data_IF_218632439090
#
_entry.id   IF_218632439090
#
_cell.length_a   1.000
_cell.length_b   1.000
_cell.length_c   1.000
_cell.angle_alpha   90.00
_cell.angle_beta   90.00
_cell.angle_gamma   90.00
#
_symmetry.space_group_name_H-M   'P 1'
#
loop_
_entity.id
_entity.type
_entity.pdbx_description
1 polymer ?
#
# COMPACT_ATOMS: atom_id res chain seq x y z
N UNK A 1 32.36 43.84 -39.57
CA UNK A 1 32.54 43.66 -38.29
C UNK A 1 31.51 43.51 -37.31
N UNK A 2 30.67 42.07 -37.00
CA UNK A 2 30.19 42.10 -35.96
C UNK A 2 29.84 40.66 -36.22
N UNK A 3 30.14 40.17 -34.40
CA UNK A 3 30.36 39.35 -34.25
C UNK A 3 29.27 38.35 -34.43
N UNK A 4 29.09 36.66 -34.85
CA UNK A 4 28.36 35.85 -35.10
C UNK A 4 28.59 35.50 -33.41
N UNK A 5 27.32 35.72 -32.17
CA UNK A 5 27.27 35.22 -31.19
C UNK A 5 26.46 34.05 -30.65
N UNK A 6 27.02 32.82 -31.51
CA UNK A 6 26.71 31.21 -31.68
C UNK A 6 26.66 30.43 -30.21
N UNK A 7 26.76 31.45 -29.31
CA UNK A 7 26.11 30.92 -28.08
C UNK A 7 25.24 31.93 -27.79
N UNK A 8 23.63 31.29 -27.92
CA UNK A 8 22.48 31.04 -26.80
C UNK A 8 22.72 30.90 -25.83
N UNK A 9 23.11 31.86 -24.40
CA UNK A 9 23.24 31.47 -22.88
C UNK A 9 22.07 29.69 -22.55
N UNK A 10 22.62 29.21 -22.19
CA UNK A 10 21.96 27.63 -21.96
C UNK A 10 21.83 28.21 -20.71
N UNK A 11 20.49 28.47 -19.71
CA UNK A 11 20.09 28.46 -18.73
C UNK A 11 20.26 26.62 -17.89
N UNK A 12 21.25 26.75 -17.07
CA UNK A 12 21.65 25.67 -16.36
C UNK A 12 20.32 25.84 -15.31
N UNK A 13 19.71 24.72 -15.44
CA UNK A 13 18.28 23.93 -14.48
C UNK A 13 18.27 24.21 -13.12
N UNK A 14 17.84 24.58 -11.99
CA UNK A 14 18.02 24.55 -10.63
C UNK A 14 17.93 22.99 -10.30
N UNK A 15 19.24 22.44 -9.78
CA UNK A 15 19.40 21.25 -8.80
C UNK A 15 17.95 21.26 -7.73
N UNK A 16 17.62 21.67 -7.50
CA UNK A 16 16.28 21.96 -6.38
C UNK A 16 15.52 20.60 -6.73
N UNK A 17 14.87 21.03 -8.30
CA UNK A 17 13.78 20.19 -9.11
C UNK A 17 14.47 18.73 -8.40
N UNK A 18 15.37 17.98 -8.90
CA UNK A 18 16.33 16.76 -8.11
C UNK A 18 16.06 16.47 -6.77
N UNK A 19 16.65 17.92 -6.07
CA UNK A 19 16.69 17.24 -4.81
C UNK A 19 15.49 17.07 -3.87
N UNK A 20 14.41 18.17 -4.37
CA UNK A 20 13.35 17.79 -4.10
C UNK A 20 12.02 16.75 -4.68
N UNK A 21 12.66 16.26 -5.25
CA UNK A 21 12.04 14.74 -6.00
C UNK A 21 12.71 13.67 -4.62
N UNK A 22 14.19 13.83 -4.74
CA UNK A 22 15.19 13.02 -3.96
C UNK A 22 14.18 13.42 -2.60
N UNK A 23 13.99 14.11 -1.73
CA UNK A 23 13.13 14.21 -0.45
C UNK A 23 12.33 13.79 -0.63
N UNK A 24 11.23 13.68 -1.58
CA UNK A 24 10.11 13.13 -1.25
C UNK A 24 10.21 11.87 -1.79
N UNK A 25 10.89 10.78 -2.59
CA UNK A 25 11.38 9.27 -2.39
C UNK A 25 11.80 9.45 -0.88
N UNK A 26 12.62 10.11 -0.54
CA UNK A 26 13.24 9.51 0.63
C UNK A 26 12.31 9.49 1.85
N UNK A 27 10.93 10.06 1.76
CA UNK A 27 9.61 10.39 2.66
C UNK A 27 8.87 8.73 2.34
N UNK A 28 8.67 8.91 0.95
CA UNK A 28 8.27 7.72 0.30
C UNK A 28 8.49 6.16 1.43
N UNK A 29 9.48 6.61 0.96
CA UNK A 29 11.18 4.77 1.47
C UNK A 29 10.85 4.53 2.44
N UNK A 30 10.92 5.53 3.51
CA UNK A 30 10.52 5.63 5.15
C UNK A 30 9.56 4.77 5.37
N UNK A 31 8.31 5.79 5.02
CA UNK A 31 6.83 4.95 4.79
C UNK A 31 6.98 3.30 4.70
N UNK A 32 7.75 3.16 3.11
CA UNK A 32 7.78 1.70 2.87
C UNK A 32 8.14 0.63 3.64
N UNK A 33 9.09 1.35 4.63
CA UNK A 33 10.10 0.76 5.18
C UNK A 33 9.65 0.23 6.58
N UNK A 34 8.85 1.50 7.27
CA UNK A 34 7.94 1.02 8.36
C UNK A 34 6.50 0.01 8.12
N UNK A 35 5.92 0.17 6.69
CA UNK A 35 5.07 -1.04 6.11
C UNK A 35 5.30 -2.06 6.27
N UNK A 36 7.17 -2.49 5.61
CA UNK A 36 7.68 -3.77 5.99
C UNK A 36 7.44 -4.50 7.62
N UNK A 37 8.06 -3.37 7.82
CA UNK A 37 8.16 -3.62 9.48
C UNK A 37 7.00 -3.93 10.22
N UNK A 38 6.06 -3.48 9.78
CA UNK A 38 4.87 -3.65 10.13
C UNK A 38 4.47 -5.03 9.83
N UNK A 39 4.23 -5.43 8.80
CA UNK A 39 3.94 -6.76 8.15
C UNK A 39 4.53 -8.22 8.94
N UNK A 40 5.77 -7.70 9.16
CA UNK A 40 6.64 -8.80 10.06
C UNK A 40 5.86 -8.99 11.06
N UNK A 41 5.65 -7.64 11.65
CA UNK A 41 5.02 -7.44 13.36
C UNK A 41 3.62 -7.97 13.35
N UNK A 42 2.95 -7.89 12.53
CA UNK A 42 1.55 -8.42 12.07
C UNK A 42 1.10 -9.69 12.58
N UNK A 43 1.27 -10.86 12.54
CA UNK A 43 1.51 -12.75 12.75
C UNK A 43 1.80 -12.54 14.24
N UNK A 44 2.94 -11.96 14.55
CA UNK A 44 3.44 -11.91 16.01
C UNK A 44 2.47 -11.54 16.97
N UNK A 45 1.86 -10.14 16.49
CA UNK A 45 0.90 -9.45 17.66
C UNK A 45 -0.67 -10.27 17.59
N UNK A 46 -0.48 -11.03 16.20
CA UNK A 46 -2.21 -11.76 15.96
C UNK A 46 -2.59 -12.92 16.54
N UNK A 47 -1.17 -13.63 16.67
CA UNK A 47 -0.98 -14.88 17.59
C UNK A 47 -1.71 -14.75 19.07
N UNK A 48 -0.99 -13.37 18.91
CA UNK A 48 -1.05 -13.58 20.68
C UNK A 48 -2.67 -12.67 20.98
N UNK A 49 -3.11 -12.08 20.29
CA UNK A 49 -4.66 -11.66 20.44
C UNK A 49 -5.81 -12.96 19.83
N UNK A 50 -5.56 -13.27 19.06
CA UNK A 50 -6.84 -14.30 18.41
C UNK A 50 -6.05 -15.91 18.94
N UNK A 51 -5.81 -16.29 19.65
CA UNK A 51 -5.61 -17.52 20.11
C UNK A 51 -6.56 -18.94 18.86
N UNK A 52 -5.90 -19.66 17.87
CA UNK A 52 -6.17 -20.78 16.87
C UNK A 52 -7.76 -21.62 17.65
N UNK A 53 -7.18 -22.34 18.90
CA UNK A 53 -8.90 -23.10 18.94
C UNK A 53 -9.72 -22.14 20.56
N UNK A 54 -10.44 -22.35 20.10
CA UNK A 54 -11.67 -21.68 20.74
C UNK A 54 -11.56 -21.81 22.56
N UNK A 55 -11.31 -23.52 22.62
CA UNK A 55 -10.91 -24.42 24.02
C UNK A 55 -9.97 -23.51 25.00
N UNK A 56 -9.12 -22.54 23.91
CA UNK A 56 -8.25 -21.58 25.00
C UNK A 56 -9.09 -20.41 25.17
N UNK A 57 -9.98 -19.87 24.99
CA UNK A 57 -11.05 -18.75 25.53
C UNK A 57 -11.81 -19.18 26.28
N UNK A 58 -12.61 -20.70 26.02
CA UNK A 58 -13.47 -21.43 26.56
C UNK A 58 -13.79 -22.78 26.72
N UNK A 59 -13.40 -23.22 28.08
CA UNK A 59 -13.23 -24.94 27.98
C UNK A 59 -14.54 -25.82 27.40
N UNK A 60 -14.47 -26.62 26.80
CA UNK A 60 -16.09 -27.32 26.62
C UNK A 60 -16.83 -27.61 28.03
N UNK A 61 -17.88 -28.04 28.09
CA UNK A 61 -18.48 -27.46 29.65
C UNK A 61 -18.98 -29.06 29.16
N UNK A 62 -18.45 -29.72 29.44
CA UNK A 62 -18.34 -31.48 30.14
C UNK A 62 -19.33 -31.76 30.78
N UNK A 63 -19.26 -30.84 32.26
CA UNK A 63 -20.31 -30.81 32.75
C UNK A 63 -21.85 -30.09 32.46
N UNK A 64 -22.36 -29.64 31.29
CA UNK A 64 -23.15 -28.39 31.43
C UNK A 64 -24.46 -29.55 30.71
N UNK A 65 -25.26 -28.67 30.57
CA UNK A 65 -26.56 -29.14 29.98
C UNK A 65 -26.60 -29.01 28.53
N UNK A 66 -27.17 -29.89 28.15
CA UNK A 66 -27.33 -29.91 26.57
C UNK A 66 -26.95 -28.53 25.70
N UNK A 67 -27.88 -27.45 26.57
CA UNK A 67 -28.20 -26.11 25.79
C UNK A 67 -26.53 -25.20 25.80
N UNK A 68 -26.09 -25.59 26.83
CA UNK A 68 -24.67 -24.79 27.11
C UNK A 68 -23.92 -25.97 25.99
N UNK A 69 -23.76 -26.98 25.78
CA UNK A 69 -22.80 -27.59 24.92
C UNK A 69 -23.38 -26.94 23.55
N UNK A 70 -24.49 -26.81 23.14
CA UNK A 70 -24.96 -26.18 21.75
C UNK A 70 -24.24 -24.86 21.77
N UNK A 71 -24.41 -23.99 22.71
CA UNK A 71 -24.23 -22.55 22.74
C UNK A 71 -22.62 -22.69 22.17
N UNK A 72 -22.03 -23.78 23.29
CA UNK A 72 -20.63 -23.85 22.99
C UNK A 72 -19.90 -24.31 21.60
N UNK A 73 -20.41 -25.23 20.88
CA UNK A 73 -20.45 -25.70 19.63
C UNK A 73 -20.67 -24.41 18.38
N UNK A 74 -21.78 -23.72 18.36
CA UNK A 74 -22.21 -22.62 17.85
C UNK A 74 -21.07 -21.36 17.82
N UNK A 75 -20.58 -20.99 19.00
CA UNK A 75 -19.27 -20.15 19.31
C UNK A 75 -18.18 -20.31 18.62
N UNK A 76 -17.63 -22.05 18.56
CA UNK A 76 -16.86 -22.22 18.73
C UNK A 76 -16.53 -22.39 16.69
N UNK A 77 -17.24 -22.54 15.87
CA UNK A 77 -17.60 -22.61 14.73
C UNK A 77 -17.77 -20.92 14.27
N UNK A 78 -18.40 -20.20 15.10
CA UNK A 78 -18.37 -18.31 14.71
C UNK A 78 -16.48 -18.26 15.06
N UNK A 79 -15.98 -18.60 15.88
CA UNK A 79 -14.97 -18.69 15.89
C UNK A 79 -14.11 -19.00 15.41
N UNK A 80 -13.51 -20.10 14.50
CA UNK A 80 -12.92 -21.12 13.31
C UNK A 80 -13.09 -19.85 11.98
N UNK A 81 -14.27 -19.39 11.90
CA UNK A 81 -14.49 -18.68 10.38
C UNK A 81 -13.54 -17.72 11.32
N UNK A 82 -13.82 -16.34 11.97
CA UNK A 82 -12.98 -15.29 12.22
C UNK A 82 -11.41 -15.52 12.62
N UNK A 83 -10.94 -17.02 12.86
CA UNK A 83 -9.50 -17.02 12.83
C UNK A 83 -9.25 -17.24 11.06
N UNK A 84 -10.09 -17.78 10.58
CA UNK A 84 -9.89 -18.37 9.21
C UNK A 84 -9.51 -16.86 8.19
N UNK A 85 -10.61 -16.08 8.58
CA UNK A 85 -10.35 -14.67 7.60
C UNK A 85 -9.14 -13.95 7.81
N UNK A 86 -8.81 -13.79 9.36
CA UNK A 86 -7.72 -13.17 10.04
C UNK A 86 -6.51 -13.72 9.42
N UNK A 87 -6.53 -15.48 9.42
CA UNK A 87 -5.23 -15.73 8.63
C UNK A 87 -5.20 -15.57 7.26
N UNK A 88 -6.27 -15.43 6.87
CA UNK A 88 -6.37 -14.85 5.31
C UNK A 88 -5.49 -13.61 5.00
N UNK A 89 -6.28 -12.93 6.37
CA UNK A 89 -5.60 -11.32 5.93
C UNK A 89 -3.95 -11.54 5.96
N UNK A 90 -3.69 -11.80 7.38
CA UNK A 90 -2.46 -12.35 7.56
C UNK A 90 -1.48 -12.34 6.53
N UNK A 91 -1.84 -13.34 5.37
CA UNK A 91 -1.33 -13.93 4.16
C UNK A 91 -1.00 -12.69 3.06
N UNK A 92 -2.56 -11.94 3.13
CA UNK A 92 -2.45 -10.68 2.04
C UNK A 92 -1.09 -9.77 2.83
N UNK A 93 -1.35 -9.40 4.10
CA UNK A 93 -0.13 -8.93 5.21
C UNK A 93 0.89 -9.07 4.59
N UNK A 94 1.55 -10.11 4.54
CA UNK A 94 2.37 -10.72 4.63
C UNK A 94 2.95 -10.14 2.81
N UNK A 95 2.26 -10.37 1.90
CA UNK A 95 2.75 -10.09 0.49
C UNK A 95 2.73 -8.69 0.65
N UNK A 96 1.77 -7.60 0.79
CA UNK A 96 2.07 -6.24 1.35
C UNK A 96 3.24 -6.29 1.61
N UNK A 97 4.39 -6.65 2.91
CA UNK A 97 5.60 -6.30 3.41
C UNK A 97 6.32 -7.08 2.07
N UNK A 98 6.28 -7.55 1.61
CA UNK A 98 7.37 -7.94 0.57
C UNK A 98 7.16 -7.10 0.02
N UNK A 99 6.10 -6.42 -1.01
CA UNK A 99 5.83 -5.40 -1.82
C UNK A 99 6.32 -3.85 -1.10
N UNK A 100 6.16 -3.72 -0.24
CA UNK A 100 6.13 -2.60 0.66
C UNK A 100 8.22 -2.57 0.96
N UNK A 101 8.57 -3.64 1.10
CA UNK A 101 10.63 -4.09 1.06
C UNK A 101 10.86 -4.35 -0.71
N UNK A 102 10.20 -3.96 -1.46
CA UNK A 102 10.60 -3.64 -2.95
C UNK A 102 10.27 -2.20 -3.18
N UNK A 103 9.26 -1.47 -2.63
CA UNK A 103 9.66 -0.13 -3.26
C UNK A 103 10.50 0.63 -2.54
N UNK A 104 10.99 0.23 -0.83
CA UNK A 104 11.45 0.59 -0.23
C UNK A 104 13.19 0.95 -0.49
N UNK A 105 13.42 -0.44 -1.35
CA UNK A 105 14.62 -1.00 -1.96
C UNK A 105 14.77 0.03 -3.04
N UNK A 106 13.61 0.42 -4.16
CA UNK A 106 13.75 0.84 -5.13
C UNK A 106 13.84 2.57 -5.11
N UNK A 107 13.10 2.67 -3.74
CA UNK A 107 13.18 4.63 -3.36
C UNK A 107 14.23 4.71 -2.66
N UNK A 108 14.75 4.15 -2.09
CA UNK A 108 16.10 4.22 -1.85
C UNK A 108 17.05 4.42 -2.87
N UNK A 109 17.36 3.36 -3.72
CA UNK A 109 18.47 3.77 -5.35
C UNK A 109 17.54 5.33 -5.76
N UNK A 110 16.40 5.35 -5.73
CA UNK A 110 16.38 6.43 -6.93
C UNK A 110 16.33 7.70 -5.83
N UNK A 111 16.46 7.61 -4.32
CA UNK A 111 16.79 8.51 -3.29
C UNK A 111 18.17 9.28 -3.92
N UNK A 112 18.95 8.24 -3.85
CA UNK A 112 20.45 8.30 -3.44
C UNK A 112 21.00 8.62 -5.08
N UNK A 113 20.45 8.30 -6.19
CA UNK A 113 20.36 8.68 -7.85
C UNK A 113 20.57 10.04 -7.82
N UNK A 114 19.19 10.66 -7.07
CA UNK A 114 18.54 12.05 -8.04
C UNK A 114 19.54 13.04 -7.10
N UNK A 115 19.63 12.56 -5.56
CA UNK A 115 20.59 13.71 -4.90
C UNK A 115 22.16 14.21 -5.58
N UNK A 116 22.65 12.71 -5.97
CA UNK A 116 23.77 13.01 -6.98
C UNK A 116 23.26 13.62 -8.40
N UNK A 117 21.94 14.17 -8.43
CA UNK A 117 21.78 15.07 -9.81
C UNK A 117 21.81 14.42 -11.13
N UNK A 118 22.21 13.07 -10.69
CA UNK A 118 21.79 11.96 -12.19
C UNK A 118 20.19 11.17 -12.59
N UNK A 119 20.31 12.77 -13.74
CA UNK A 119 18.54 13.48 -14.07
C UNK A 119 18.12 11.44 -14.88
N UNK A 120 18.92 11.48 -15.91
CA UNK A 120 18.22 10.50 -16.70
C UNK A 120 17.80 9.18 -15.65
N UNK A 121 18.63 8.57 -14.74
CA UNK A 121 18.65 7.53 -14.37
C UNK A 121 17.67 7.80 -12.95
N UNK A 122 17.88 8.80 -12.14
CA UNK A 122 16.50 9.17 -11.57
C UNK A 122 15.34 8.94 -11.77
N UNK A 123 15.38 10.04 -13.10
CA UNK A 123 13.86 9.63 -13.21
C UNK A 123 13.41 8.33 -13.91
N UNK A 124 14.13 7.74 -14.73
CA UNK A 124 13.46 6.50 -14.56
C UNK A 124 13.30 5.22 -13.70
N UNK A 125 14.14 5.67 -12.39
CA UNK A 125 13.79 4.72 -11.31
C UNK A 125 12.65 5.01 -10.28
N UNK A 126 12.46 6.22 -10.57
CA UNK A 126 10.84 7.21 -9.85
C UNK A 126 9.89 6.32 -10.68
N UNK A 127 10.22 6.73 -12.01
CA UNK A 127 8.89 6.19 -12.60
C UNK A 127 8.73 4.35 -12.90
N UNK A 128 10.02 4.03 -12.61
CA UNK A 128 9.76 1.98 -12.44
C UNK A 128 8.88 2.09 -10.91
N UNK A 129 9.70 2.90 -10.60
CA UNK A 129 8.99 3.13 -8.50
C UNK A 129 7.29 3.37 -8.52
N UNK A 130 6.90 4.09 -9.18
CA UNK A 130 5.72 4.64 -9.79
C UNK A 130 4.89 3.35 -9.98
N UNK A 131 5.37 2.61 -11.48
CA UNK A 131 5.16 1.58 -12.02
C UNK A 131 4.56 0.16 -10.95
N UNK A 132 5.67 0.16 -10.05
CA UNK A 132 5.32 -1.24 -9.29
C UNK A 132 4.68 -0.61 -8.10
N UNK A 133 4.43 0.47 -7.67
CA UNK A 133 3.65 0.78 -6.86
C UNK A 133 2.18 0.83 -7.32
N UNK A 134 1.98 1.20 -8.37
CA UNK A 134 0.50 0.77 -9.25
C UNK A 134 -0.11 -0.56 -9.30
N UNK A 135 1.01 -1.49 -10.11
CA UNK A 135 1.13 -2.61 -10.50
C UNK A 135 0.69 -3.49 -9.18
N UNK A 136 1.69 -3.66 -8.28
CA UNK A 136 1.54 -4.18 -7.06
C UNK A 136 0.71 -3.54 -6.15
N UNK A 137 0.28 -2.53 -5.99
CA UNK A 137 -0.77 -1.86 -5.04
C UNK A 137 -2.74 -2.16 -5.82
N UNK A 138 -2.51 -2.41 -6.95
CA UNK A 138 -3.69 -3.57 -7.84
C UNK A 138 -4.08 -4.68 -7.68
N UNK A 139 -2.73 -5.76 -7.55
CA UNK A 139 -2.60 -6.71 -7.07
C UNK A 139 -3.09 -7.26 -5.76
N UNK A 140 -2.13 -6.26 -5.25
CA UNK A 140 -3.09 -6.03 -3.27
C UNK A 140 -4.22 -6.00 -3.10
N UNK A 141 -4.83 -5.20 -3.60
CA UNK A 141 -6.22 -4.77 -3.96
C UNK A 141 -7.18 -5.58 -4.27
N UNK A 142 -6.77 -6.47 -5.46
CA UNK A 142 -7.63 -7.48 -6.09
C UNK A 142 -7.72 -8.41 -4.98
N UNK A 143 -6.28 -9.20 -4.74
CA UNK A 143 -6.38 -10.04 -3.72
C UNK A 143 -7.01 -9.76 -2.31
N UNK A 144 -7.42 -8.32 -1.92
CA UNK A 144 -8.18 -8.21 -0.89
C UNK A 144 -9.54 -7.98 -1.08
N UNK A 145 -9.86 -7.91 -2.01
CA UNK A 145 -11.74 -8.01 -3.08
C UNK A 145 -11.50 -9.47 -2.73
N UNK A 146 -11.13 -10.23 -2.48
CA UNK A 146 -11.07 -11.53 -2.57
C UNK A 146 -11.42 -12.22 -1.41
N UNK A 147 -11.06 -11.69 -0.31
CA UNK A 147 -10.94 -11.86 1.12
C UNK A 147 -12.53 -11.44 1.50
N UNK A 148 -12.75 -10.06 1.23
CA UNK A 148 -13.86 -9.44 1.18
C UNK A 148 -13.39 -8.47 2.84
N UNK A 149 -14.24 -7.82 3.09
CA UNK A 149 -14.72 -6.89 4.08
C UNK A 149 -15.07 -6.62 5.46
N UNK A 150 -15.66 -8.19 5.38
CA UNK A 150 -16.58 -8.88 6.28
C UNK A 150 -16.44 -10.32 6.68
N UNK A 151 -15.72 -10.74 7.23
CA UNK A 151 -16.39 -12.08 7.67
C UNK A 151 -17.44 -13.04 7.15
N UNK A 152 -17.49 -13.68 6.37
CA UNK A 152 -18.87 -14.53 5.64
C UNK A 152 -19.41 -15.26 6.96
N UNK A 153 -19.91 -15.01 7.85
CA UNK A 153 -20.26 -15.92 8.91
C UNK A 153 -21.46 -16.62 8.51
N UNK A 154 -21.39 -18.01 8.93
CA UNK A 154 -22.96 -19.06 8.64
C UNK A 154 -23.74 -19.01 9.72
N UNK A 155 -23.75 -18.09 11.16
CA UNK A 155 -24.89 -18.44 11.73
C UNK A 155 -25.57 -16.74 11.43
N UNK A 156 -26.59 -17.01 11.26
CA UNK A 156 -27.94 -15.98 11.85
C UNK A 156 -27.48 -14.75 11.84
N UNK A 157 -27.08 -13.83 11.01
CA UNK A 157 -27.19 -12.55 10.26
C UNK A 157 -28.41 -11.91 10.28
N UNK A 158 -29.25 -12.33 10.57
CA UNK A 158 -30.50 -11.59 9.95
C UNK A 158 -31.15 -10.82 11.23
N UNK A 159 -30.90 -10.55 12.32
CA UNK A 159 -31.12 -9.95 13.37
C UNK A 159 -30.84 -8.57 13.79
N UNK A 160 -29.63 -8.02 12.83
CA UNK A 160 -29.31 -6.62 13.44
C UNK A 160 -28.36 -6.18 12.14
N UNK A 161 -28.89 -5.61 11.23
CA UNK A 161 -28.68 -4.37 10.18
C UNK A 161 -29.30 -3.76 9.63
N UNK A 162 -28.60 -2.13 10.28
CA UNK A 162 -29.69 -1.06 9.57
C UNK A 162 -28.86 -0.44 8.68
N UNK A 163 -27.43 -0.84 8.34
CA UNK A 163 -27.19 -0.56 6.98
C UNK A 163 -26.53 -1.70 5.94
N UNK A 164 -26.65 -2.14 4.57
CA UNK A 164 -26.65 -3.02 4.18
C UNK A 164 -25.35 -3.23 3.91
N UNK A 165 -24.55 -4.83 4.06
CA UNK A 165 -23.58 -4.81 3.76
C UNK A 165 -22.84 -4.71 2.53
N UNK A 166 -23.48 -4.99 1.59
CA UNK A 166 -22.73 -4.74 0.10
C UNK A 166 -22.73 -3.34 -0.32
N UNK A 167 -23.57 -2.06 0.42
CA UNK A 167 -23.21 -1.02 0.01
C UNK A 167 -21.68 -0.63 0.99
N UNK A 168 -21.32 -1.40 2.13
CA UNK A 168 -20.01 -0.79 2.66
C UNK A 168 -18.66 -1.64 1.75
N UNK A 169 -18.98 -2.66 1.19
CA UNK A 169 -17.94 -3.15 0.22
C UNK A 169 -18.27 -2.81 -1.21
N UNK A 170 -19.23 -2.09 -1.80
CA UNK A 170 -19.23 -1.25 -3.24
C UNK A 170 -18.48 -0.19 -3.00
N UNK A 171 -18.55 0.55 -1.84
CA UNK A 171 -18.32 2.22 -1.80
C UNK A 171 -16.39 1.49 -0.80
N UNK A 172 -16.36 0.47 -0.41
CA UNK A 172 -14.84 0.13 -0.35
C UNK A 172 -14.12 -0.07 -1.53
N UNK A 173 -14.53 -0.89 -2.40
CA UNK A 173 -13.82 -0.85 -3.56
C UNK A 173 -14.32 0.27 -4.26
N UNK A 174 -14.98 0.96 -4.74
CA UNK A 174 -14.22 2.36 -5.30
C UNK A 174 -13.60 3.39 -4.76
N UNK A 175 -13.85 3.47 -3.31
CA UNK A 175 -13.25 3.91 -2.72
C UNK A 175 -11.12 3.78 -2.60
N UNK A 176 -11.53 2.44 -2.84
CA UNK A 176 -9.85 1.47 -3.01
C UNK A 176 -9.25 1.41 -4.40
N UNK A 177 -9.84 1.79 -5.28
CA UNK A 177 -9.12 1.68 -6.74
C UNK A 177 -9.42 3.24 -7.21
N UNK A 178 -10.52 3.77 -6.68
CA UNK A 178 -10.63 5.28 -6.96
C UNK A 178 -8.90 5.95 -5.76
N UNK A 179 -8.65 6.05 -4.82
CA UNK A 179 -7.38 6.41 -4.23
C UNK A 179 -5.86 5.35 -5.08
N UNK A 180 -6.21 4.37 -5.20
CA UNK A 180 -4.83 3.77 -6.52
C UNK A 180 -4.66 4.13 -7.51
N UNK A 181 -5.47 4.90 -8.14
CA UNK A 181 -5.32 5.46 -9.85
C UNK A 181 -5.34 6.44 -9.52
N UNK A 182 -5.98 7.59 -8.52
CA UNK A 182 -5.42 8.84 -8.17
C UNK A 182 -4.14 9.40 -7.75
N UNK A 183 -3.67 8.39 -6.45
CA UNK A 183 -2.28 8.63 -5.96
C UNK A 183 -1.32 8.52 -7.29
N UNK A 184 -1.36 7.44 -7.94
CA UNK A 184 -0.20 7.52 -9.02
C UNK A 184 -0.29 8.21 -9.92
N UNK A 185 -1.72 8.79 -10.20
CA UNK A 185 -1.60 9.73 -11.29
C UNK A 185 -0.93 11.25 -10.57
N UNK A 186 -1.22 11.47 -9.17
CA UNK A 186 -0.13 12.61 -8.41
C UNK A 186 0.71 12.51 -9.17
N UNK A 187 1.56 11.21 -8.81
CA UNK A 187 3.11 11.03 -9.09
C UNK A 187 3.67 10.81 -9.71
N UNK A 188 2.82 10.34 -11.17
CA UNK A 188 3.50 11.28 -12.35
C UNK A 188 3.37 12.32 -12.63
N UNK A 189 2.31 13.09 -12.22
CA UNK A 189 2.23 14.18 -12.74
C UNK A 189 3.38 15.59 -11.90
N UNK A 190 3.77 15.05 -10.61
CA UNK A 190 5.01 15.55 -9.81
C UNK A 190 6.45 15.00 -10.93
N UNK A 191 6.46 13.65 -11.29
CA UNK A 191 7.32 12.95 -12.11
C UNK A 191 7.49 13.99 -13.41
N UNK A 192 6.29 14.37 -14.01
CA UNK A 192 6.38 15.24 -15.92
C UNK A 192 6.67 16.35 -15.64
N UNK A 193 6.20 17.20 -13.93
CA UNK A 193 6.77 18.23 -13.80
C UNK A 193 8.30 18.63 -13.64
N UNK A 194 8.96 17.62 -12.76
CA UNK A 194 10.35 17.41 -12.54
C UNK A 194 11.07 17.40 -13.74
N UNK A 195 10.49 16.64 -14.85
CA UNK A 195 10.99 15.94 -16.33
C UNK A 195 11.28 17.26 -17.08
N UNK A 196 10.26 17.81 -16.82
CA UNK A 196 9.98 18.99 -17.59
C UNK A 196 11.41 20.54 -17.33
N UNK A 197 11.01 20.65 -15.81
CA UNK A 197 11.98 21.59 -15.49
C UNK A 197 13.62 21.79 -14.62
N UNK A 198 13.73 19.80 -14.92
CA UNK A 198 15.18 19.58 -14.76
C UNK A 198 15.86 19.51 -15.97
N UNK A 199 15.37 20.33 -17.32
CA UNK A 199 16.00 20.15 -18.24
C UNK A 199 16.62 21.61 -18.65
N UNK A 200 18.07 21.75 -19.30
CA UNK A 200 18.53 22.95 -19.76
C UNK A 200 17.94 23.28 -20.39
N UNK A 201 17.64 24.98 -20.60
CA UNK A 201 16.88 25.80 -21.63
C UNK A 201 17.12 26.65 -22.25
N UNK A 202 17.39 26.69 -23.40
CA UNK A 202 17.91 27.60 -24.82
C UNK A 202 17.25 28.88 -24.43
N UNK A 203 18.05 29.80 -24.09
CA UNK A 203 17.06 31.30 -24.12
C UNK A 203 17.58 31.81 -25.47
N UNK A 204 16.18 31.93 -25.99
CA UNK A 204 16.06 32.66 -26.89
C UNK A 204 16.37 34.42 -26.67
N UNK A 205 17.25 35.07 -27.28
CA UNK A 205 17.20 36.27 -27.17
C UNK A 205 15.63 37.37 -27.83
N UNK A 206 14.63 37.50 -28.12
CA UNK A 206 13.94 38.36 -28.54
C UNK A 206 15.09 39.71 -28.56
#
# INVERSE_FOLDING_TARGET
MRFETAYAPVAEPSPWWLKGLAILMAILTAFMVLGSISAIASPIILDRLLPDNYEDIEPYPSEGSDEEKDEWEENSVFWDELVEYYDDMIGLVGIQGIHSAILAFVGLLSTIVLWKEQRELGIKLVGSWIAINFLGGAVLFWMFTRIGVIPDFTTNSEEIEVIDPSIIEDLTLAIGWGQLVFCNALFLAILALVSAKSKPEIISRE
#
